data_IF_616845120511
#
_entry.id   IF_616845120511
#
_cell.length_a   1.000
_cell.length_b   1.000
_cell.length_c   1.000
_cell.angle_alpha   90.00
_cell.angle_beta   90.00
_cell.angle_gamma   90.00
#
_symmetry.space_group_name_H-M   'P 1'
#
loop_
_entity.id
_entity.type
_entity.pdbx_description
1 polymer ?
#
# COMPACT_ATOMS: atom_id res chain seq x y z
N UNK A 1 20.07 14.01 5.01
CA UNK A 1 19.51 12.57 4.66
C UNK A 1 17.89 12.73 5.02
N UNK A 2 17.15 12.61 3.78
CA UNK A 2 15.65 12.26 4.54
C UNK A 2 15.23 10.85 3.82
N UNK A 3 14.61 10.39 4.81
CA UNK A 3 13.72 9.23 4.88
C UNK A 3 12.50 9.62 4.29
N UNK A 4 12.03 8.76 2.84
CA UNK A 4 11.02 9.13 2.12
C UNK A 4 9.81 7.76 2.41
N UNK A 5 8.62 7.73 3.52
CA UNK A 5 7.82 6.89 3.14
C UNK A 5 6.88 7.03 1.90
N UNK A 6 6.30 5.83 1.21
CA UNK A 6 5.83 6.23 -0.14
C UNK A 6 4.96 4.70 0.06
N UNK A 7 3.94 5.20 -1.01
CA UNK A 7 2.92 4.11 -1.02
C UNK A 7 2.36 4.49 -2.52
N UNK A 8 1.66 3.47 -3.56
CA UNK A 8 1.29 4.47 -4.72
C UNK A 8 -0.72 3.18 -4.85
N UNK A 9 -1.47 3.98 -5.34
CA UNK A 9 -2.52 3.30 -5.28
C UNK A 9 -2.34 3.17 -7.10
N UNK A 10 -3.26 1.69 -7.48
CA UNK A 10 -3.55 1.39 -8.99
C UNK A 10 -4.83 1.13 -9.49
N UNK A 11 -5.06 0.88 -10.81
CA UNK A 11 -5.94 1.00 -11.29
C UNK A 11 -5.53 -0.52 -12.55
N UNK A 12 -6.47 -1.20 -12.82
CA UNK A 12 -6.30 -2.13 -14.04
C UNK A 12 -6.17 -1.18 -15.62
N UNK A 13 -5.08 -1.70 -16.43
CA UNK A 13 -5.03 -0.46 -17.45
C UNK A 13 -5.66 -1.38 -18.15
N UNK A 14 -6.89 -1.13 -18.53
CA UNK A 14 -7.68 -2.06 -19.31
C UNK A 14 -7.82 -2.38 -21.08
N UNK A 15 -6.93 -1.05 -21.19
CA UNK A 15 -6.06 -1.21 -22.79
C UNK A 15 -5.01 -2.05 -23.48
N UNK A 16 -4.37 -2.64 -22.42
CA UNK A 16 -2.84 -3.73 -22.57
C UNK A 16 -3.24 -5.01 -21.38
N UNK A 17 -4.18 -4.94 -20.61
CA UNK A 17 -4.50 -6.29 -19.61
C UNK A 17 -6.34 -6.14 -20.10
N UNK A 18 -6.69 -7.65 -20.13
CA UNK A 18 -7.64 -8.31 -19.84
C UNK A 18 -7.07 -9.32 -18.79
N UNK A 19 -8.53 -9.79 -17.54
CA UNK A 19 -8.40 -10.58 -16.72
C UNK A 19 -8.45 -11.95 -17.31
N UNK A 20 -7.69 -13.25 -16.96
CA UNK A 20 -8.32 -14.48 -17.77
C UNK A 20 -9.37 -14.70 -17.13
N UNK A 21 -9.89 -15.65 -18.14
CA UNK A 21 -11.25 -16.37 -17.76
C UNK A 21 -11.58 -16.85 -16.21
N UNK A 22 -12.33 -16.51 -15.41
CA UNK A 22 -11.82 -16.56 -13.98
C UNK A 22 -11.65 -18.12 -13.89
N UNK A 23 -10.75 -18.55 -12.94
CA UNK A 23 -9.86 -19.64 -12.20
C UNK A 23 -10.90 -19.66 -10.96
N UNK A 24 -11.47 -20.44 -11.02
CA UNK A 24 -11.90 -21.04 -9.59
C UNK A 24 -11.16 -22.12 -9.13
N UNK A 25 -11.04 -21.78 -7.49
CA UNK A 25 -10.70 -22.19 -6.22
C UNK A 25 -11.72 -23.19 -5.59
N UNK A 26 -11.44 -23.88 -5.71
CA UNK A 26 -12.30 -25.40 -4.49
C UNK A 26 -11.88 -25.52 -3.11
N UNK A 27 -12.45 -24.51 -2.35
CA UNK A 27 -12.19 -24.39 -0.91
C UNK A 27 -12.15 -25.35 -0.69
N UNK A 28 -11.93 -26.16 0.77
CA UNK A 28 -12.40 -27.56 1.45
C UNK A 28 -13.53 -27.13 2.14
N UNK A 29 -14.26 -27.82 1.43
CA UNK A 29 -15.80 -28.03 1.93
C UNK A 29 -16.11 -28.37 3.29
N UNK A 30 -16.82 -28.05 4.41
CA UNK A 30 -16.92 -28.11 5.61
C UNK A 30 -16.54 -29.76 6.00
N UNK A 31 -15.86 -30.05 7.02
CA UNK A 31 -14.73 -31.42 7.03
C UNK A 31 -16.42 -32.14 7.45
N UNK A 32 -16.27 -33.35 7.22
CA UNK A 32 -17.57 -34.08 7.46
C UNK A 32 -17.74 -35.03 8.67
N UNK A 33 -17.41 -33.92 9.56
CA UNK A 33 -17.94 -34.22 11.00
C UNK A 33 -18.73 -32.89 11.03
N UNK A 34 -18.86 -31.92 10.59
CA UNK A 34 -19.83 -30.67 10.47
C UNK A 34 -21.41 -30.98 9.93
N UNK A 35 -21.09 -32.29 8.79
CA UNK A 35 -22.27 -32.37 8.17
C UNK A 35 -22.60 -34.18 9.05
N UNK A 36 -22.41 -34.56 10.26
CA UNK A 36 -22.69 -35.58 10.73
C UNK A 36 -22.88 -35.46 11.97
N UNK A 37 -23.42 -33.81 12.32
CA UNK A 37 -23.88 -33.58 13.49
C UNK A 37 -25.66 -33.80 13.46
N UNK A 38 -26.09 -33.37 12.34
CA UNK A 38 -27.07 -33.15 12.12
C UNK A 38 -27.85 -34.77 11.42
N UNK A 39 -26.98 -36.13 11.13
CA UNK A 39 -26.69 -37.26 10.87
C UNK A 39 -27.66 -37.95 11.98
N UNK A 40 -27.42 -37.81 13.19
CA UNK A 40 -28.10 -38.48 14.49
C UNK A 40 -29.80 -38.48 14.93
N UNK A 41 -30.25 -37.61 13.69
CA UNK A 41 -31.58 -37.21 13.98
C UNK A 41 -32.25 -37.38 12.87
N UNK A 42 -32.08 -38.21 12.39
CA UNK A 42 -33.07 -39.14 11.34
C UNK A 42 -33.49 -38.97 10.30
N UNK A 43 -32.59 -38.39 8.87
CA UNK A 43 -33.09 -38.17 7.87
C UNK A 43 -32.70 -38.51 7.06
N UNK A 44 -33.39 -39.67 6.06
CA UNK A 44 -32.42 -39.96 4.55
C UNK A 44 -32.12 -38.79 3.75
N UNK A 45 -31.01 -38.30 3.33
CA UNK A 45 -30.45 -37.32 2.52
C UNK A 45 -31.35 -37.33 1.41
N UNK A 46 -32.10 -36.57 0.89
CA UNK A 46 -32.99 -36.71 -0.66
C UNK A 46 -32.41 -35.70 -1.43
N UNK A 47 -31.77 -36.03 -2.38
CA UNK A 47 -31.81 -35.54 -3.62
C UNK A 47 -30.09 -34.93 -3.63
N UNK A 48 -29.70 -35.48 -4.51
CA UNK A 48 -28.03 -34.34 -5.45
C UNK A 48 -28.28 -32.97 -5.53
N UNK A 49 -29.14 -31.76 -4.76
CA UNK A 49 -29.07 -30.78 -4.93
C UNK A 49 -28.87 -30.25 -3.35
N UNK A 50 -28.49 -30.66 -2.75
CA UNK A 50 -27.82 -30.27 -1.19
C UNK A 50 -26.54 -30.45 -1.13
N UNK A 51 -25.95 -31.48 -2.23
CA UNK A 51 -24.56 -31.51 -2.37
C UNK A 51 -23.92 -30.72 -3.47
N UNK A 52 -24.78 -30.52 -4.29
CA UNK A 52 -24.56 -29.39 -4.98
C UNK A 52 -24.57 -28.15 -4.80
N UNK A 53 -25.23 -27.86 -3.91
CA UNK A 53 -25.10 -26.64 -2.95
C UNK A 53 -24.04 -26.13 -2.45
N UNK A 54 -23.56 -27.17 -1.51
CA UNK A 54 -22.86 -27.27 -0.79
C UNK A 54 -21.30 -27.23 -1.45
N UNK A 55 -21.26 -27.86 -2.39
CA UNK A 55 -20.15 -27.70 -3.76
C UNK A 55 -19.87 -26.03 -4.22
N UNK A 56 -20.86 -25.55 -4.32
CA UNK A 56 -21.02 -24.16 -5.17
C UNK A 56 -20.50 -23.38 -4.04
N UNK A 57 -21.16 -23.64 -2.87
CA UNK A 57 -20.94 -22.74 -1.93
C UNK A 57 -19.09 -22.95 -1.46
N UNK A 58 -18.37 -23.95 -2.12
CA UNK A 58 -17.35 -24.05 -1.66
C UNK A 58 -15.78 -23.50 -2.88
N UNK A 59 -16.72 -22.52 -3.90
CA UNK A 59 -16.11 -22.00 -4.93
C UNK A 59 -15.72 -21.01 -4.72
N UNK A 60 -14.68 -20.47 -4.73
CA UNK A 60 -14.41 -18.66 -4.57
C UNK A 60 -13.49 -18.68 -6.18
N UNK A 61 -14.09 -17.32 -6.45
CA UNK A 61 -13.59 -16.59 -7.79
C UNK A 61 -12.11 -16.53 -7.35
N UNK A 62 -11.01 -16.83 -8.45
CA UNK A 62 -9.87 -16.25 -7.80
C UNK A 62 -9.56 -15.07 -8.87
N UNK A 63 -9.86 -14.08 -8.05
CA UNK A 63 -9.50 -12.34 -8.64
C UNK A 63 -7.83 -12.22 -9.02
N UNK A 64 -7.62 -12.62 -10.40
CA UNK A 64 -6.60 -12.22 -10.64
C UNK A 64 -5.83 -11.00 -10.96
N UNK A 65 -5.19 -10.91 -9.90
CA UNK A 65 -4.32 -9.39 -9.87
C UNK A 65 -3.43 -8.84 -11.23
N UNK A 66 -3.40 -8.10 -11.67
CA UNK A 66 -2.70 -7.24 -12.86
C UNK A 66 -1.13 -7.76 -12.48
N UNK A 67 -0.33 -7.77 -13.28
CA UNK A 67 0.82 -8.00 -13.26
C UNK A 67 1.67 -6.52 -13.54
N UNK A 68 2.65 -6.22 -12.45
CA UNK A 68 2.97 -4.48 -12.70
C UNK A 68 3.09 -3.94 -13.35
N UNK A 69 3.72 -4.18 -14.77
CA UNK A 69 3.55 -3.07 -15.87
C UNK A 69 2.21 -3.29 -16.24
N UNK A 70 0.79 -3.71 -16.30
CA UNK A 70 -0.61 -4.01 -15.97
C UNK A 70 -1.31 -2.86 -15.19
N UNK A 71 -0.93 -2.63 -13.93
CA UNK A 71 -0.81 -1.71 -13.16
C UNK A 71 -0.83 0.16 -13.29
N UNK A 72 -1.83 0.30 -13.71
CA UNK A 72 -1.32 2.09 -14.07
C UNK A 72 -1.83 2.47 -12.70
N UNK A 73 -0.39 3.73 -12.18
CA UNK A 73 -0.44 4.38 -11.48
C UNK A 73 -1.56 5.53 -11.56
N UNK A 74 -2.08 5.62 -10.57
CA UNK A 74 -3.25 6.39 -10.30
C UNK A 74 -3.05 7.57 -9.51
N UNK A 75 -2.65 7.21 -8.09
CA UNK A 75 -2.07 8.16 -7.04
C UNK A 75 -0.43 7.65 -6.70
N UNK A 76 0.21 8.84 -5.94
CA UNK A 76 1.54 8.36 -5.48
C UNK A 76 1.34 9.41 -4.06
N UNK A 77 1.92 8.92 -3.15
CA UNK A 77 1.59 10.03 -1.73
C UNK A 77 3.29 9.51 -1.24
N UNK A 78 4.04 10.36 -0.49
CA UNK A 78 4.76 10.20 0.55
C UNK A 78 5.43 11.50 1.32
N UNK A 79 5.96 10.48 2.33
CA UNK A 79 5.94 11.99 3.87
C UNK A 79 7.67 12.26 3.90
N UNK A 80 8.10 12.79 3.87
CA UNK A 80 9.55 13.48 4.23
C UNK A 80 9.97 13.34 5.58
N UNK A 81 10.85 12.94 6.05
CA UNK A 81 11.57 12.76 7.18
C UNK A 81 12.88 13.14 7.78
N UNK A 82 13.26 14.01 8.25
CA UNK A 82 14.30 14.75 8.00
C UNK A 82 15.12 13.83 8.92
N UNK A 83 16.60 14.15 8.64
CA UNK A 83 17.36 13.27 9.97
C UNK A 83 18.53 14.13 10.06
N UNK A 84 18.37 14.27 11.23
CA UNK A 84 20.30 15.20 11.62
C UNK A 84 20.64 14.57 12.63
N UNK A 85 21.93 14.09 12.13
CA UNK A 85 22.61 12.77 12.66
C UNK A 85 23.76 14.01 14.15
N UNK A 86 23.67 15.27 14.20
CA UNK A 86 24.78 16.20 15.16
C UNK A 86 24.30 16.22 16.58
N UNK A 87 24.80 15.38 17.26
CA UNK A 87 25.27 15.37 18.52
C UNK A 87 24.25 14.20 18.84
N UNK A 88 22.95 14.33 19.35
CA UNK A 88 22.01 13.05 19.25
C UNK A 88 21.07 13.09 18.26
N UNK A 89 21.31 11.78 17.47
CA UNK A 89 20.54 11.58 16.34
C UNK A 89 18.57 11.78 16.35
N UNK A 90 18.36 12.49 15.78
CA UNK A 90 17.01 13.01 15.54
C UNK A 90 16.07 13.17 14.62
N UNK A 91 14.59 12.42 14.23
CA UNK A 91 14.32 12.66 13.05
C UNK A 91 13.36 13.90 13.08
N UNK A 92 12.67 14.30 12.27
CA UNK A 92 11.78 15.46 11.91
C UNK A 92 10.85 15.05 11.06
N UNK A 93 9.57 15.60 10.99
CA UNK A 93 8.68 15.55 10.12
C UNK A 93 8.55 16.82 8.85
N UNK A 94 9.27 16.74 7.98
CA UNK A 94 9.07 17.54 7.07
C UNK A 94 8.10 18.11 5.92
N UNK A 95 7.51 17.11 5.21
CA UNK A 95 6.57 17.50 4.10
C UNK A 95 5.59 16.05 4.24
N UNK A 96 4.68 16.49 3.66
CA UNK A 96 3.58 15.15 2.90
C UNK A 96 3.65 15.86 1.47
N UNK A 97 3.35 15.01 0.28
CA UNK A 97 3.14 14.86 -0.80
C UNK A 97 1.79 13.74 -1.05
N UNK A 98 0.70 14.24 -1.67
CA UNK A 98 -0.25 13.12 -2.07
C UNK A 98 -1.12 13.83 -3.34
N UNK A 99 -0.73 12.97 -4.75
CA UNK A 99 -1.38 13.54 -5.57
C UNK A 99 -2.00 11.89 -6.23
N UNK A 100 -4.03 12.37 -6.45
CA UNK A 100 -4.17 10.93 -7.40
C UNK A 100 -4.87 11.93 -8.51
N UNK A 101 -4.92 11.53 -9.73
CA UNK A 101 -5.21 12.02 -11.03
C UNK A 101 -5.56 10.46 -12.09
N UNK A 102 -7.19 10.65 -12.42
CA UNK A 102 -7.42 9.99 -13.63
C UNK A 102 -8.19 10.30 -14.21
N UNK A 103 -8.18 9.83 -15.38
CA UNK A 103 -9.27 10.23 -16.60
C UNK A 103 -10.65 10.08 -16.30
N UNK A 104 -11.66 10.74 -16.13
CA UNK A 104 -13.12 10.12 -15.73
C UNK A 104 -13.81 10.05 -17.38
N UNK A 105 -12.92 10.80 -18.28
CA UNK A 105 -13.75 10.75 -19.70
C UNK A 105 -13.57 9.44 -20.73
N UNK A 106 -12.84 8.43 -20.26
CA UNK A 106 -12.69 7.13 -21.00
C UNK A 106 -11.27 7.65 -22.27
N UNK A 107 -10.63 9.29 -22.08
CA UNK A 107 -9.67 9.28 -23.11
C UNK A 107 -8.58 8.25 -22.92
N UNK A 108 -8.44 7.59 -23.20
CA UNK A 108 -7.20 6.69 -23.30
C UNK A 108 -5.45 7.58 -23.25
N UNK A 109 -5.04 8.79 -24.20
CA UNK A 109 -4.35 9.52 -24.24
C UNK A 109 -4.58 10.31 -23.15
N UNK A 110 -5.48 11.00 -22.53
CA UNK A 110 -5.24 11.85 -21.25
C UNK A 110 -5.29 10.65 -19.78
N UNK A 111 -5.49 9.55 -20.13
CA UNK A 111 -4.70 9.05 -18.70
C UNK A 111 -3.71 8.64 -18.90
N UNK A 112 -2.96 8.16 -20.32
CA UNK A 112 -1.11 7.89 -20.23
C UNK A 112 -0.94 9.24 -19.62
N UNK A 113 -1.20 10.92 -20.26
CA UNK A 113 -0.12 11.55 -20.19
C UNK A 113 -0.49 11.69 -18.65
N UNK A 114 -1.62 11.62 -17.67
CA UNK A 114 -1.56 11.93 -16.55
C UNK A 114 -0.55 10.94 -15.46
N UNK A 115 -1.11 9.74 -15.48
CA UNK A 115 -0.05 8.69 -15.16
C UNK A 115 1.34 9.08 -15.39
N UNK A 116 1.85 9.18 -16.88
CA UNK A 116 3.21 9.75 -16.80
C UNK A 116 3.76 11.35 -16.05
N UNK A 117 2.88 12.08 -16.07
CA UNK A 117 3.24 13.09 -15.36
C UNK A 117 3.54 13.26 -13.74
N UNK A 118 2.75 12.20 -13.49
CA UNK A 118 3.18 11.56 -12.14
C UNK A 118 3.94 10.62 -11.90
N UNK A 119 4.45 10.14 -12.55
CA UNK A 119 5.58 9.20 -12.54
C UNK A 119 6.71 10.05 -12.72
N UNK A 120 6.87 11.04 -13.13
CA UNK A 120 8.02 11.63 -14.20
C UNK A 120 8.11 12.73 -12.18
N UNK A 121 6.95 13.59 -11.88
CA UNK A 121 7.40 13.79 -11.31
C UNK A 121 7.47 13.44 -9.64
N UNK A 122 7.05 12.02 -9.50
CA UNK A 122 8.23 11.29 -8.30
C UNK A 122 9.47 11.02 -8.62
N UNK A 123 10.00 10.85 -10.19
CA UNK A 123 11.31 10.32 -10.38
C UNK A 123 12.30 11.98 -10.00
N UNK A 124 10.99 12.94 -10.42
CA UNK A 124 12.24 14.34 -10.01
C UNK A 124 12.53 14.19 -8.50
N UNK A 125 11.22 13.95 -7.66
CA UNK A 125 11.27 14.02 -6.39
C UNK A 125 12.24 13.21 -6.10
N UNK A 126 12.97 12.04 -6.13
CA UNK A 126 13.83 11.13 -5.94
C UNK A 126 15.13 11.69 -6.24
N UNK A 127 15.75 12.69 -4.99
CA UNK A 127 16.81 13.11 -5.22
C UNK A 127 18.33 12.37 -4.60
N UNK A 128 19.28 11.94 -4.49
CA UNK A 128 20.68 11.32 -4.10
C UNK A 128 20.47 10.73 -2.84
N UNK A 129 20.39 12.32 -1.58
CA UNK A 129 20.28 11.47 -0.48
C UNK A 129 18.58 11.24 0.11
N UNK A 130 18.28 10.58 -0.74
CA UNK A 130 16.58 10.44 -0.34
C UNK A 130 16.47 8.82 -0.10
N UNK A 131 16.43 7.99 0.88
CA UNK A 131 16.22 6.65 1.70
C UNK A 131 14.83 6.16 1.47
N UNK A 132 14.11 5.67 0.72
CA UNK A 132 12.99 4.98 0.47
C UNK A 132 11.97 3.70 1.83
N UNK A 133 11.28 4.65 2.17
CA UNK A 133 10.76 3.70 3.13
C UNK A 133 9.33 3.04 2.40
N UNK A 134 9.45 1.77 2.49
CA UNK A 134 7.51 1.04 1.90
C UNK A 134 7.49 0.46 2.84
N UNK A 135 6.29 0.02 2.54
CA UNK A 135 5.55 -1.57 3.05
C UNK A 135 5.40 -2.19 2.09
N UNK A 136 6.19 -2.84 1.74
CA UNK A 136 5.81 -4.31 0.64
C UNK A 136 6.14 -3.58 -0.50
N UNK A 137 6.66 -2.80 -0.64
CA UNK A 137 6.77 -1.89 -1.92
C UNK A 137 7.91 -2.49 -2.81
N UNK A 138 8.67 -3.36 -2.68
CA UNK A 138 9.89 -4.65 -3.08
C UNK A 138 8.91 -5.11 -3.88
N UNK A 139 8.51 -5.68 -3.51
CA UNK A 139 7.19 -6.73 -4.35
C UNK A 139 5.87 -6.28 -5.28
N UNK A 140 5.65 -4.79 -4.98
CA UNK A 140 5.00 -4.36 -6.13
C UNK A 140 5.11 -2.99 -6.06
N UNK A 141 5.06 -1.64 -5.14
CA UNK A 141 5.03 -0.35 -5.89
C UNK A 141 6.13 -0.29 -6.59
N UNK A 142 7.55 -0.36 -6.26
CA UNK A 142 9.08 0.27 -6.87
C UNK A 142 8.99 -1.13 -8.00
N UNK A 143 8.28 -2.12 -8.48
CA UNK A 143 8.33 -2.69 -9.87
C UNK A 143 7.08 -2.11 -10.37
N UNK A 144 5.85 -1.52 -10.02
CA UNK A 144 5.64 -1.08 -10.91
C UNK A 144 5.58 0.06 -11.51
N UNK A 145 5.91 1.20 -10.57
CA UNK A 145 6.81 2.22 -11.30
C UNK A 145 7.95 2.28 -12.12
N UNK A 146 8.57 1.28 -11.99
CA UNK A 146 9.68 1.13 -12.82
C UNK A 146 9.31 0.43 -14.08
N UNK A 147 8.74 -0.04 -14.36
CA UNK A 147 8.20 -1.06 -15.66
C UNK A 147 7.11 0.06 -16.24
N UNK A 148 6.13 0.78 -15.43
CA UNK A 148 5.13 2.08 -15.68
C UNK A 148 6.22 3.34 -16.61
N UNK A 149 6.98 3.60 -15.59
CA UNK A 149 8.04 4.56 -16.25
C UNK A 149 8.61 3.96 -17.34
N UNK A 150 9.21 2.74 -17.63
CA UNK A 150 9.86 2.32 -18.64
C UNK A 150 8.29 2.31 -20.28
N UNK A 151 7.18 1.94 -19.53
CA UNK A 151 6.04 2.14 -20.81
C UNK A 151 6.10 4.17 -21.40
N UNK A 152 6.20 4.46 -20.34
CA UNK A 152 6.42 5.94 -20.49
C UNK A 152 7.48 6.43 -21.22
N UNK A 153 8.85 5.84 -21.21
CA UNK A 153 9.64 6.61 -21.38
C UNK A 153 10.43 7.37 -20.43
N UNK A 154 9.90 7.02 -19.17
CA UNK A 154 10.38 8.41 -18.06
C UNK A 154 12.10 7.34 -17.42
N UNK A 155 13.15 8.06 -17.21
CA UNK A 155 14.60 7.43 -17.12
C UNK A 155 14.72 7.16 -15.58
N UNK A 156 14.19 6.05 -14.67
CA UNK A 156 14.70 5.55 -13.50
C UNK A 156 15.85 5.96 -12.78
N UNK A 157 16.77 6.77 -12.86
CA UNK A 157 17.93 6.74 -12.51
C UNK A 157 18.20 6.32 -11.22
N UNK A 158 17.37 7.21 -10.37
CA UNK A 158 17.43 7.32 -9.08
C UNK A 158 17.29 5.46 -8.58
N UNK A 159 16.56 4.90 -9.24
CA UNK A 159 16.89 2.93 -8.83
C UNK A 159 17.82 2.31 -9.42
N UNK A 160 18.31 2.74 -10.32
CA UNK A 160 19.44 1.63 -10.99
C UNK A 160 20.53 2.02 -10.82
N UNK A 161 21.47 3.26 -10.74
CA UNK A 161 22.02 4.00 -9.63
C UNK A 161 23.02 3.45 -8.19
N UNK A 162 22.65 3.49 -7.27
CA UNK A 162 22.83 3.07 -5.98
C UNK A 162 22.33 1.78 -6.13
N UNK A 163 23.49 0.98 -5.99
CA UNK A 163 23.29 -1.07 -5.55
C UNK A 163 22.07 -0.96 -4.50
N UNK A 164 22.23 0.15 -3.15
CA UNK A 164 21.26 -0.16 -2.21
C UNK A 164 19.85 0.08 -1.87
N UNK A 165 19.23 0.85 -2.66
CA UNK A 165 18.13 1.08 -3.58
C UNK A 165 17.41 -0.18 -3.89
N UNK A 166 18.32 -1.31 -4.75
CA UNK A 166 17.84 -2.62 -5.54
C UNK A 166 18.18 -3.77 -4.00
N UNK A 167 18.98 -3.23 -3.03
CA UNK A 167 19.63 -4.42 -2.32
C UNK A 167 18.69 -4.90 -1.27
N UNK A 168 18.17 -6.11 -1.41
CA UNK A 168 17.13 -6.40 -0.30
C UNK A 168 17.64 -6.35 1.00
N UNK A 169 18.27 -6.59 1.42
CA UNK A 169 18.85 -6.23 2.87
C UNK A 169 19.47 -5.04 2.96
N UNK A 170 19.87 -3.98 2.19
CA UNK A 170 19.64 -2.60 2.42
C UNK A 170 18.88 -1.98 3.17
N UNK A 171 19.09 -1.61 4.53
CA UNK A 171 18.37 -0.02 5.14
C UNK A 171 19.07 0.80 4.47
N UNK A 172 19.57 1.70 3.76
CA UNK A 172 19.93 2.48 3.17
C UNK A 172 19.85 2.44 1.63
N UNK A 173 19.31 3.40 1.35
CA UNK A 173 18.54 3.25 -0.56
C UNK A 173 17.11 3.29 -0.45
N UNK A 174 17.10 1.87 -0.09
CA UNK A 174 15.50 1.69 0.05
C UNK A 174 14.98 0.65 1.25
N UNK A 175 14.40 0.50 1.93
CA UNK A 175 14.45 0.02 3.25
C UNK A 175 12.79 -0.95 2.97
N UNK A 176 12.49 -2.01 2.45
CA UNK A 176 10.95 -2.48 2.67
C UNK A 176 10.60 -2.94 4.11
N UNK A 177 9.96 -2.01 4.55
CA UNK A 177 9.67 -3.00 5.70
C UNK A 177 8.78 -3.94 6.62
N UNK A 178 8.19 -4.44 5.93
CA UNK A 178 7.50 -5.64 5.59
C UNK A 178 8.86 -7.02 5.39
N UNK A 179 9.71 -6.47 4.46
CA UNK A 179 10.81 -7.74 4.69
C UNK A 179 11.15 -7.29 5.91
N UNK A 180 11.67 -6.12 6.43
CA UNK A 180 12.58 -5.91 7.20
C UNK A 180 11.97 -6.98 8.51
N UNK A 181 10.68 -6.44 9.14
CA UNK A 181 9.86 -7.00 9.87
C UNK A 181 10.12 -8.52 10.16
N UNK A 182 9.90 -8.76 8.88
CA UNK A 182 9.56 -10.44 8.74
C UNK A 182 11.19 -11.13 8.38
N UNK A 183 11.94 -10.60 9.19
CA UNK A 183 13.46 -11.14 9.14
C UNK A 183 13.72 -11.53 7.55
N UNK A 184 13.28 -10.67 6.59
CA UNK A 184 13.64 -10.77 5.10
C UNK A 184 12.78 -12.58 4.35
N UNK A 185 11.85 -12.90 5.34
CA UNK A 185 10.96 -13.96 4.67
C UNK A 185 11.43 -14.85 5.74
N UNK A 186 12.06 -15.17 6.97
CA UNK A 186 12.28 -16.06 7.85
C UNK A 186 11.20 -16.10 8.80
N UNK A 187 10.09 -15.47 8.79
CA UNK A 187 8.62 -15.26 9.65
C UNK A 187 7.92 -14.86 8.50
N UNK A 188 6.35 -15.27 9.06
CA UNK A 188 5.38 -14.93 7.67
C UNK A 188 5.40 -13.34 7.82
N UNK A 189 4.78 -12.67 7.00
CA UNK A 189 4.54 -11.70 6.56
C UNK A 189 2.83 -10.81 7.17
N UNK A 190 2.87 -9.70 7.66
CA UNK A 190 1.83 -9.58 8.19
C UNK A 190 1.24 -8.16 7.56
N UNK A 191 -0.38 -8.05 7.48
CA UNK A 191 -0.52 -6.67 6.91
C UNK A 191 0.29 -5.84 7.33
N UNK A 192 -0.33 -4.65 6.45
CA UNK A 192 0.27 -3.11 6.99
C UNK A 192 -0.49 -2.48 7.89
N UNK A 193 -2.27 -2.91 8.04
CA UNK A 193 -3.07 -2.44 9.13
C UNK A 193 -2.72 -3.27 10.64
N UNK A 194 -2.41 -4.51 10.18
CA UNK A 194 -2.20 -5.50 11.62
C UNK A 194 -0.63 -5.40 12.45
N UNK A 195 0.41 -4.71 11.40
CA UNK A 195 1.36 -3.85 12.01
C UNK A 195 1.10 -2.98 13.04
N UNK A 196 0.16 -1.83 12.30
CA UNK A 196 -0.40 0.05 12.15
C UNK A 196 -0.38 -0.24 13.71
N UNK A 197 -1.86 -1.12 13.77
CA UNK A 197 -2.72 -2.09 15.11
C UNK A 197 -2.03 -2.29 16.45
N UNK A 198 -0.23 -3.24 16.39
CA UNK A 198 0.23 -3.27 17.36
C UNK A 198 1.69 -2.13 17.33
N UNK A 199 1.14 -1.35 16.52
CA UNK A 199 2.63 0.16 16.95
C UNK A 199 1.51 1.01 17.85
N UNK A 200 0.44 0.96 17.83
CA UNK A 200 -1.30 1.49 18.40
C UNK A 200 -1.40 2.69 17.42
N UNK A 201 -1.24 2.37 15.70
CA UNK A 201 -1.74 3.14 14.81
C UNK A 201 -3.28 2.63 14.56
N UNK A 202 -3.73 3.46 13.74
CA UNK A 202 -5.32 3.63 13.24
C UNK A 202 -5.55 2.36 13.19
N UNK A 203 -3.97 1.82 12.14
CA UNK A 203 -4.89 0.72 10.86
C UNK A 203 -5.19 1.29 9.84
N UNK A 204 -6.10 -0.22 8.83
CA UNK A 204 -6.53 0.60 7.95
C UNK A 204 -7.72 1.40 7.97
N UNK A 205 -8.41 2.86 7.30
CA UNK A 205 -9.13 2.88 7.11
C UNK A 205 -10.45 2.59 6.36
N UNK A 206 -11.58 3.41 6.57
CA UNK A 206 -12.84 2.73 5.79
C UNK A 206 -12.51 2.11 4.43
N UNK A 207 -11.31 2.66 3.75
CA UNK A 207 -11.28 2.22 2.38
C UNK A 207 -9.79 1.31 2.31
N UNK A 208 -9.63 0.57 1.24
CA UNK A 208 -9.11 -0.49 0.93
C UNK A 208 -8.18 -0.38 -0.42
N UNK A 209 -7.50 -0.82 -1.00
CA UNK A 209 -6.62 -0.66 -2.12
C UNK A 209 -7.90 -0.91 -3.69
N UNK A 210 -8.62 -2.32 -2.66
CA UNK A 210 -9.46 -2.77 -4.17
C UNK A 210 -11.11 -1.89 -4.14
N UNK A 211 -11.05 -1.04 -3.52
CA UNK A 211 -12.07 -0.01 -3.75
C UNK A 211 -11.82 1.06 -4.82
N UNK A 212 -10.50 1.61 -4.92
CA UNK A 212 -9.84 2.47 -6.01
C UNK A 212 -10.51 1.79 -7.14
N UNK A 213 -10.33 0.44 -7.71
CA UNK A 213 -10.69 0.31 -8.82
C UNK A 213 -12.18 1.00 -8.70
N UNK A 214 -13.17 0.28 -7.96
CA UNK A 214 -14.32 0.74 -7.58
C UNK A 214 -14.71 2.52 -7.75
N UNK A 215 -14.07 3.07 -6.98
CA UNK A 215 -14.43 4.75 -7.32
C UNK A 215 -13.94 5.04 -8.75
N UNK A 216 -12.70 4.23 -9.10
CA UNK A 216 -12.36 5.01 -10.37
C UNK A 216 -13.87 4.56 -11.69
N UNK A 217 -13.98 3.29 -11.65
CA UNK A 217 -15.23 2.65 -12.06
C UNK A 217 -16.45 4.25 -11.87
N UNK A 218 -16.65 4.31 -10.95
CA UNK A 218 -17.71 5.08 -10.39
C UNK A 218 -17.67 6.21 -11.14
N UNK A 219 -16.28 7.07 -11.38
CA UNK A 219 -16.18 8.07 -11.54
C UNK A 219 -16.11 8.39 -13.30
N UNK A 220 -15.69 7.14 -14.09
CA UNK A 220 -16.13 7.04 -15.38
C UNK A 220 -17.73 7.32 -15.48
N UNK A 221 -18.78 6.73 -14.36
CA UNK A 221 -20.16 6.57 -14.89
C UNK A 221 -20.98 7.78 -14.52
N UNK A 222 -20.09 8.17 -13.59
CA UNK A 222 -20.40 9.59 -13.30
C UNK A 222 -19.51 10.48 -13.05
N UNK A 223 -19.16 11.87 -14.00
CA UNK A 223 -17.54 12.03 -13.96
C UNK A 223 -17.76 13.42 -13.55
N UNK A 224 -19.00 14.15 -12.52
CA UNK A 224 -19.37 15.08 -11.68
C UNK A 224 -18.41 14.79 -10.39
N UNK A 225 -18.73 13.71 -9.74
CA UNK A 225 -17.75 13.13 -8.40
C UNK A 225 -16.54 12.79 -8.58
N UNK A 226 -15.96 13.02 -9.68
CA UNK A 226 -14.57 12.37 -9.87
C UNK A 226 -13.64 13.02 -8.90
N UNK A 227 -13.64 14.12 -8.66
CA UNK A 227 -12.63 15.18 -8.06
C UNK A 227 -12.65 14.62 -6.59
N UNK A 228 -14.11 14.54 -6.31
CA UNK A 228 -14.11 13.65 -4.75
C UNK A 228 -13.66 12.41 -4.62
N UNK A 229 -13.58 11.60 -5.55
CA UNK A 229 -13.42 10.18 -5.25
C UNK A 229 -12.00 10.35 -5.32
N UNK A 230 -11.18 11.16 -6.05
CA UNK A 230 -9.53 11.19 -6.50
C UNK A 230 -8.93 11.77 -4.89
N UNK A 231 -9.68 12.70 -4.84
CA UNK A 231 -9.46 13.59 -3.37
C UNK A 231 -9.80 12.68 -1.74
N UNK A 232 -10.46 11.38 -2.05
CA UNK A 232 -10.71 9.95 -1.10
C UNK A 232 -9.41 9.10 -1.67
N UNK A 233 -9.06 8.56 -3.02
CA UNK A 233 -7.91 7.84 -3.57
C UNK A 233 -6.60 8.83 -2.50
N UNK A 234 -6.36 10.06 -3.05
CA UNK A 234 -5.29 10.74 -2.34
C UNK A 234 -4.89 10.50 -0.88
N UNK A 235 -6.04 10.91 -0.15
CA UNK A 235 -6.23 10.50 1.39
C UNK A 235 -5.96 9.60 2.10
N UNK A 236 -6.74 7.98 1.50
CA UNK A 236 -5.90 6.90 1.65
C UNK A 236 -4.99 6.47 1.18
N UNK A 237 -3.96 6.75 0.25
CA UNK A 237 -2.82 6.62 -0.27
C UNK A 237 -1.66 7.26 0.79
N UNK A 238 -2.37 8.65 1.03
CA UNK A 238 -1.23 9.95 2.16
C UNK A 238 -1.21 8.58 3.73
N UNK A 239 -2.35 8.14 3.95
CA UNK A 239 -2.96 7.46 5.29
C UNK A 239 -1.67 6.41 5.08
N UNK A 240 -1.67 5.48 4.33
CA UNK A 240 -0.67 4.48 4.13
C UNK A 240 0.85 4.66 4.43
N UNK A 241 1.18 5.76 3.25
CA UNK A 241 2.29 6.53 3.60
C UNK A 241 2.72 6.84 5.14
N UNK A 242 1.75 7.85 5.66
CA UNK A 242 1.82 8.15 6.97
C UNK A 242 2.23 7.17 7.97
N UNK A 243 1.27 6.38 7.87
CA UNK A 243 1.03 4.88 8.94
C UNK A 243 2.48 4.32 8.88
N UNK A 244 3.19 4.26 7.57
CA UNK A 244 4.44 3.30 7.21
C UNK A 244 5.25 4.06 7.81
N UNK A 245 5.40 6.11 7.74
CA UNK A 245 6.16 6.52 8.21
C UNK A 245 6.68 6.20 9.85
N UNK A 246 5.53 6.22 10.36
CA UNK A 246 5.24 6.43 12.07
C UNK A 246 5.95 4.82 12.89
N UNK A 247 5.78 3.87 11.92
CA UNK A 247 5.50 2.28 12.22
C UNK A 247 7.34 2.68 11.75
N UNK A 248 7.77 3.03 10.77
CA UNK A 248 9.10 2.89 10.63
C UNK A 248 10.14 4.06 11.93
N UNK A 249 9.48 5.08 12.18
CA UNK A 249 9.94 5.62 13.29
C UNK A 249 10.02 4.40 14.91
N UNK A 250 9.07 3.49 14.86
CA UNK A 250 8.80 3.17 16.36
C UNK A 250 9.81 1.98 15.80
N UNK A 251 10.09 1.52 14.74
CA UNK A 251 11.11 0.44 14.55
C UNK A 251 12.22 1.04 14.49
N UNK A 252 13.00 2.36 14.53
CA UNK A 252 14.38 3.09 14.48
C UNK A 252 14.56 3.11 15.63
N UNK A 253 13.65 3.11 16.93
CA UNK A 253 13.52 2.98 18.63
C UNK A 253 14.04 1.66 18.83
N UNK A 254 13.27 1.24 18.38
CA UNK A 254 13.33 -0.33 18.39
C UNK A 254 14.56 -1.00 18.46
N UNK A 255 15.26 -0.60 17.54
CA UNK A 255 16.80 -1.27 17.22
C UNK A 255 17.83 -0.58 17.84
N UNK A 256 17.30 0.51 18.54
CA UNK A 256 18.13 1.41 19.11
C UNK A 256 19.35 2.20 18.86
N UNK A 257 18.53 3.03 17.47
CA UNK A 257 19.02 3.87 16.59
C UNK A 257 18.70 5.37 16.86
N UNK A 258 17.97 4.93 17.92
CA UNK A 258 17.12 6.68 18.38
C UNK A 258 17.30 6.17 20.10
N UNK A 259 16.76 7.42 20.54
CA UNK A 259 16.62 7.40 22.15
C UNK A 259 14.64 7.12 22.39
N UNK A 260 14.35 6.53 23.53
CA UNK A 260 13.17 7.12 23.72
C UNK A 260 12.59 8.69 23.48
N UNK A 261 13.53 9.75 24.26
CA UNK A 261 13.18 11.10 23.51
C UNK A 261 13.69 11.53 22.39
N UNK A 262 14.27 10.83 21.64
CA UNK A 262 14.28 11.08 20.54
C UNK A 262 13.47 10.90 19.38
N UNK A 263 12.99 9.73 19.90
CA UNK A 263 11.35 9.06 19.12
C UNK A 263 10.62 10.03 19.73
N UNK A 264 10.13 10.27 20.75
CA UNK A 264 8.76 10.65 21.34
C UNK A 264 8.85 12.41 20.82
N UNK A 265 10.22 13.04 20.27
CA UNK A 265 10.68 14.55 20.23
C UNK A 265 10.13 14.25 18.38
N UNK A 266 10.42 13.64 17.69
CA UNK A 266 9.96 13.05 16.43
C UNK A 266 8.51 13.08 16.39
N UNK A 267 7.71 12.41 16.95
CA UNK A 267 6.29 12.01 16.95
C UNK A 267 5.68 13.45 17.09
N UNK A 268 6.45 14.27 18.30
CA UNK A 268 5.31 15.94 18.23
C UNK A 268 5.64 16.72 17.02
N UNK A 269 6.71 16.77 16.25
CA UNK A 269 6.88 17.31 14.81
C UNK A 269 6.04 16.55 14.03
N UNK A 270 5.22 15.43 13.92
CA UNK A 270 4.26 14.56 13.06
C UNK A 270 3.08 15.24 13.46
N UNK A 271 2.98 15.28 15.39
CA UNK A 271 1.66 15.66 15.48
C UNK A 271 1.05 17.22 15.49
N UNK A 272 2.08 18.56 15.02
CA UNK A 272 1.87 19.68 15.24
C UNK A 272 1.59 19.87 13.35
N UNK A 273 1.77 18.80 12.77
CA UNK A 273 1.57 18.86 11.22
C UNK A 273 -0.13 18.84 11.29
N UNK A 274 -1.11 20.00 10.09
CA UNK A 274 -1.83 20.28 10.15
C UNK A 274 -2.47 19.45 8.88
N UNK A 275 -1.57 18.79 7.69
CA UNK A 275 -1.48 18.08 7.16
C UNK A 275 -1.77 16.73 7.66
N UNK A 276 -1.25 15.99 8.55
CA UNK A 276 -1.15 14.77 8.93
C UNK A 276 -2.61 14.56 9.97
N UNK A 277 -3.32 15.98 10.42
CA UNK A 277 -4.16 15.91 11.51
C UNK A 277 -5.53 15.98 10.62
N UNK A 278 -5.04 16.36 9.55
CA UNK A 278 -6.84 16.34 8.48
C UNK A 278 -6.56 15.20 7.82
N UNK A 279 -5.45 14.30 7.41
CA UNK A 279 -5.51 13.23 6.57
C UNK A 279 -5.94 11.83 7.79
N UNK A 280 -5.64 12.38 9.21
CA UNK A 280 -5.85 10.50 10.23
C UNK A 280 -5.98 11.23 11.24
N UNK A 281 -6.62 10.39 12.28
CA UNK A 281 -7.11 10.36 13.56
C UNK A 281 -5.73 9.49 14.44
N UNK A 282 -4.75 10.01 15.43
CA UNK A 282 -3.80 9.22 15.57
C UNK A 282 -4.10 9.71 17.25
N UNK A 283 -4.36 8.34 18.08
CA UNK A 283 -4.00 8.55 19.66
C UNK A 283 -2.78 8.53 19.52
N UNK A 284 -1.56 9.66 20.06
CA UNK A 284 -0.35 9.96 19.70
C UNK A 284 -0.02 9.26 21.05
N UNK A 285 -0.90 9.42 22.18
CA UNK A 285 0.17 8.38 23.63
C UNK A 285 0.02 7.00 23.28
N UNK A 286 -0.78 6.20 22.50
CA UNK A 286 -0.45 4.77 22.06
C UNK A 286 0.89 4.87 21.51
N UNK A 287 1.10 5.73 21.19
CA UNK A 287 2.47 5.61 19.77
C UNK A 287 3.81 6.54 20.57
N UNK A 288 3.74 6.59 22.29
CA UNK A 288 4.94 7.22 22.90
C UNK A 288 5.83 5.91 23.28
N UNK A 289 6.83 6.29 23.65
CA UNK A 289 7.88 5.41 24.18
C UNK A 289 8.79 5.74 25.64
#
# INVERSE_FOLDING_TARGET
>A
MIFRSTDIETIPDDSRWSPPAPSYKLTRGPRATDLAVDSCLGGSPNSGGEVLRSTLAAVEELEVFPPPHMCRVVSISYVDVRFDPTSTPKYQFHKCYTECRWDATGSQARADSLEHDLLSAFGEAMVPDVHLITWNGRTFDLPVIVMRSLLHKIACRWYYESRDVRYRYSTEGHCDLMDFMSDYGASRFIKLGDFCHLCGLPGKTDMSGDKVSVLHAESVRDPAGSEARQARTARYCLQDSIQTALGWLRTRHHVGKVTAESHNAALATFRESPVIASAIDINWDLLMV
#
